data_IF_029026960690
#
_entry.id   IF_029026960690
#
_cell.length_a   1.000
_cell.length_b   1.000
_cell.length_c   1.000
_cell.angle_alpha   90.00
_cell.angle_beta   90.00
_cell.angle_gamma   90.00
#
_symmetry.space_group_name_H-M   'P 1'
#
loop_
_entity.id
_entity.type
_entity.pdbx_description
1 polymer ?
#
# COMPACT_ATOMS: atom_id res chain seq x y z
N UNK A 1 12.66 -12.47 7.17
CA UNK A 1 11.79 -11.94 6.16
C UNK A 1 11.58 -10.54 6.34
N UNK A 2 11.48 -10.00 5.17
CA UNK A 2 11.49 -8.54 4.85
C UNK A 2 9.96 -7.87 4.53
N UNK A 3 9.74 -7.48 5.64
CA UNK A 3 8.16 -6.68 5.45
C UNK A 3 8.38 -5.60 4.44
N UNK A 4 9.44 -4.88 3.98
CA UNK A 4 9.52 -4.03 3.32
C UNK A 4 8.82 -4.46 1.91
N UNK A 5 9.32 -5.98 1.64
CA UNK A 5 9.00 -6.90 0.48
C UNK A 5 7.85 -6.81 0.63
N UNK A 6 7.42 -7.77 1.50
CA UNK A 6 6.27 -7.98 1.59
C UNK A 6 4.99 -6.81 1.34
N UNK A 7 5.18 -5.46 1.71
CA UNK A 7 4.69 -4.76 1.42
C UNK A 7 4.66 -3.83 -0.09
N UNK A 8 5.89 -4.18 -0.92
CA UNK A 8 5.99 -3.86 -2.36
C UNK A 8 5.07 -4.91 -2.77
N UNK A 9 5.19 -6.08 -2.34
CA UNK A 9 4.26 -7.35 -2.99
C UNK A 9 2.52 -6.81 -3.46
N UNK A 10 2.30 -7.06 -1.79
CA UNK A 10 0.68 -6.65 -1.43
C UNK A 10 0.46 -5.48 -2.16
N UNK A 11 1.25 -4.34 -1.82
CA UNK A 11 1.03 -2.94 -3.17
C UNK A 11 0.48 -3.34 -5.04
N UNK A 12 1.61 -4.15 -5.30
CA UNK A 12 1.49 -4.50 -6.28
C UNK A 12 0.47 -5.06 -6.88
N UNK A 13 -0.22 -6.14 -5.65
CA UNK A 13 -1.33 -7.26 -5.90
C UNK A 13 -2.32 -5.84 -6.29
N UNK A 14 -2.57 -5.12 -5.73
CA UNK A 14 -3.81 -4.18 -5.44
C UNK A 14 -3.71 -2.63 -6.14
N UNK A 15 -1.94 -2.81 -7.20
CA UNK A 15 -2.11 -0.99 -8.00
C UNK A 15 -3.47 -1.13 -8.64
N UNK A 16 -3.96 -1.97 -9.44
CA UNK A 16 -5.65 -1.57 -10.05
C UNK A 16 -6.65 -0.92 -8.96
N UNK A 17 -6.35 -1.23 -7.86
CA UNK A 17 -7.56 -0.74 -7.47
C UNK A 17 -6.90 0.85 -6.88
N UNK A 18 -5.64 1.01 -7.01
CA UNK A 18 -4.99 2.25 -6.35
C UNK A 18 -4.75 3.66 -7.55
N UNK A 19 -5.01 4.96 -7.17
CA UNK A 19 -4.35 6.01 -7.97
C UNK A 19 -3.09 5.91 -8.39
N UNK A 20 -2.60 6.45 -9.50
CA UNK A 20 -1.01 6.59 -9.55
C UNK A 20 -0.40 7.44 -8.38
N UNK A 21 -0.90 8.64 -7.28
CA UNK A 21 -0.48 9.01 -6.50
C UNK A 21 -0.47 8.19 -5.43
N UNK A 22 -1.68 7.66 -5.23
CA UNK A 22 -1.80 6.67 -4.19
C UNK A 22 -0.45 5.64 -3.94
N UNK A 23 -0.22 5.22 -5.37
CA UNK A 23 0.90 4.41 -5.17
C UNK A 23 2.33 4.76 -4.88
N UNK A 24 2.69 5.98 -5.48
CA UNK A 24 3.49 6.16 -5.19
C UNK A 24 3.63 6.83 -3.94
N UNK A 25 2.36 7.39 -3.02
CA UNK A 25 2.38 7.41 -1.81
C UNK A 25 2.92 7.18 -0.65
N UNK A 26 2.18 5.03 -1.38
CA UNK A 26 2.72 4.19 -0.26
C UNK A 26 3.92 3.75 -0.54
N UNK A 27 4.50 3.90 -1.94
CA UNK A 27 6.17 3.35 -1.92
C UNK A 27 6.73 4.47 -1.32
N UNK A 28 6.63 5.11 -1.32
CA UNK A 28 7.40 6.12 -0.33
C UNK A 28 7.48 5.94 1.10
N UNK A 29 6.51 5.41 1.34
CA UNK A 29 6.23 5.19 2.67
C UNK A 29 7.13 3.61 3.39
N UNK A 30 6.93 2.82 2.25
CA UNK A 30 7.53 1.54 2.28
C UNK A 30 9.45 2.12 2.35
N UNK A 31 9.42 3.00 1.41
CA UNK A 31 11.02 3.08 1.11
C UNK A 31 11.41 3.62 2.51
N UNK A 32 10.94 4.55 3.20
CA UNK A 32 11.15 5.06 4.49
C UNK A 32 11.66 4.89 5.66
N UNK A 33 10.78 3.16 5.76
CA UNK A 33 11.28 2.14 6.40
C UNK A 33 9.70 2.49 7.42
N UNK A 34 8.28 2.49 6.52
CA UNK A 34 7.31 2.54 7.32
C UNK A 34 6.75 1.50 6.51
N UNK A 35 7.21 0.55 6.21
CA UNK A 35 6.02 -0.59 5.76
C UNK A 35 4.47 -1.04 6.12
N UNK A 36 4.44 -0.70 7.17
CA UNK A 36 3.50 -1.06 8.92
C UNK A 36 2.26 -0.08 8.16
N UNK A 37 2.94 1.03 8.46
CA UNK A 37 2.39 2.77 7.84
C UNK A 37 1.58 2.38 6.47
N UNK A 38 2.40 2.04 5.52
CA UNK A 38 2.01 1.71 4.28
C UNK A 38 0.80 0.69 3.68
N UNK A 39 0.78 -0.24 4.51
CA UNK A 39 -0.12 -1.10 4.59
C UNK A 39 -1.23 -0.87 5.24
N UNK A 40 -1.39 0.01 6.90
CA UNK A 40 -2.28 0.92 7.02
C UNK A 40 -2.95 1.36 6.05
N UNK A 41 -2.31 2.40 5.31
CA UNK A 41 -3.00 2.97 4.46
C UNK A 41 -3.52 2.58 3.63
N UNK A 42 -3.35 1.11 2.65
CA UNK A 42 -3.62 0.57 2.20
C UNK A 42 -4.83 -0.08 2.26
N UNK A 43 -5.13 -0.60 3.42
CA UNK A 43 -6.12 -1.14 4.12
C UNK A 43 -7.28 -0.38 4.47
N UNK A 44 -7.12 0.91 4.86
CA UNK A 44 -7.98 2.05 4.47
C UNK A 44 -8.36 2.30 3.22
N UNK A 45 -7.75 2.28 2.43
CA UNK A 45 -8.05 2.66 1.01
C UNK A 45 -9.20 1.47 0.30
N UNK A 46 -8.55 0.06 0.76
CA UNK A 46 -9.52 -1.46 0.31
C UNK A 46 -10.89 -1.54 0.88
N UNK A 47 -10.78 -0.91 2.35
CA UNK A 47 -11.68 -0.97 3.12
C UNK A 47 -12.96 0.28 2.29
N UNK A 48 -12.53 1.18 2.01
CA UNK A 48 -13.57 2.26 1.35
C UNK A 48 -14.26 1.59 -0.05
N UNK A 49 -13.25 1.28 -0.53
CA UNK A 49 -13.65 0.67 -2.18
C UNK A 49 -15.03 -0.55 -1.67
N UNK A 50 -14.51 -1.48 -0.68
CA UNK A 50 -15.53 -2.38 -0.29
C UNK A 50 -16.74 -2.04 0.22
N UNK A 51 -16.56 -0.77 0.67
CA UNK A 51 -18.38 -0.27 1.12
C UNK A 51 -18.64 0.41 0.37
N UNK A 52 -18.70 0.45 -0.81
CA UNK A 52 -19.62 0.96 -1.79
C UNK A 52 -20.22 -0.16 -2.23
#
# INVERSE_FOLDING_TARGET
>A
MDEAREAYLTLKEHRNFLTRQQIKTLYGQIKSGQPNEAMNGLAKILDRIERR
#
